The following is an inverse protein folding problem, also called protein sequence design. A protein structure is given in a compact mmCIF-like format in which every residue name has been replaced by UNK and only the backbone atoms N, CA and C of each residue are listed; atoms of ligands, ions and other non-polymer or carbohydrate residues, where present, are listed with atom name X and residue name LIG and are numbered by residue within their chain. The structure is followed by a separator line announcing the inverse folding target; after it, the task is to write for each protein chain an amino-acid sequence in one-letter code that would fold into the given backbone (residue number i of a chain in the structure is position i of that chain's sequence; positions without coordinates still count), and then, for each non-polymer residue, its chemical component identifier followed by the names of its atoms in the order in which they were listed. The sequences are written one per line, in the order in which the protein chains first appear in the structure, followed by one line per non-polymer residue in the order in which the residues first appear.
data_IF_208224361535
#
_entry.id   IF_208224361535
#
_cell.length_a   1.000
_cell.length_b   1.000
_cell.length_c   1.000
_cell.angle_alpha   90.00
_cell.angle_beta   90.00
_cell.angle_gamma   90.00
#
_symmetry.space_group_name_H-M   'P 1'
#
loop_
_entity.id
_entity.type
_entity.pdbx_description
1 polymer ?
#
# COMPACT_ATOMS: atom_id res chain seq x y z
N UNK A 1 24.03 -12.37 0.20
CA UNK A 1 23.45 -13.21 0.02
C UNK A 1 21.74 -13.12 0.51
N UNK A 2 20.77 -12.98 0.25
CA UNK A 2 19.61 -13.25 0.84
C UNK A 2 19.03 -14.21 1.39
N UNK A 3 18.74 -14.10 2.66
CA UNK A 3 18.19 -15.37 3.54
C UNK A 3 17.23 -16.53 2.56
N UNK A 4 16.39 -15.54 1.95
CA UNK A 4 15.60 -16.43 1.08
C UNK A 4 15.71 -17.07 -0.23
N UNK A 5 17.10 -16.79 -0.47
CA UNK A 5 17.93 -17.38 -2.04
C UNK A 5 18.27 -18.79 -1.30
N UNK A 6 18.73 -18.87 -0.31
CA UNK A 6 19.24 -20.35 0.28
C UNK A 6 18.05 -20.75 0.83
N UNK A 7 17.22 -20.55 1.48
CA UNK A 7 15.96 -21.46 1.71
C UNK A 7 15.16 -22.08 0.21
N UNK A 8 14.94 -21.22 -0.75
CA UNK A 8 14.42 -21.38 -1.91
C UNK A 8 15.18 -22.57 -2.59
N UNK A 9 16.54 -22.16 -2.69
CA UNK A 9 17.59 -23.37 -2.76
C UNK A 9 17.10 -24.97 -2.76
N UNK A 10 17.34 -24.97 -1.31
CA UNK A 10 17.15 -26.09 -0.52
C UNK A 10 15.78 -26.64 -0.64
N UNK A 11 14.62 -25.57 -0.61
CA UNK A 11 13.18 -26.70 -0.82
C UNK A 11 13.38 -26.88 -2.43
N UNK A 12 13.54 -26.42 -3.30
CA UNK A 12 14.27 -27.07 -4.92
C UNK A 12 14.84 -28.55 -4.79
N UNK A 13 16.04 -28.62 -4.35
CA UNK A 13 17.05 -29.43 -3.98
C UNK A 13 16.75 -30.66 -3.01
N UNK A 14 15.91 -30.79 -1.99
CA UNK A 14 15.15 -31.65 -1.15
C UNK A 14 14.06 -32.15 -0.91
N UNK A 15 13.13 -31.05 -1.96
CA UNK A 15 11.61 -31.37 -1.79
C UNK A 15 10.89 -30.70 -0.76
N UNK A 16 11.84 -30.45 0.09
CA UNK A 16 10.91 -30.21 1.60
C UNK A 16 10.30 -28.68 1.80
N UNK A 17 9.50 -28.46 3.02
CA UNK A 17 8.68 -27.71 2.66
C UNK A 17 9.49 -26.12 3.28
N UNK A 18 8.86 -25.36 3.22
CA UNK A 18 9.25 -23.96 3.48
C UNK A 18 9.43 -23.51 5.16
N UNK A 19 8.76 -24.64 5.81
CA UNK A 19 8.58 -24.49 7.07
C UNK A 19 10.05 -25.18 7.87
N UNK A 20 10.25 -26.63 7.05
CA UNK A 20 11.55 -27.38 7.54
C UNK A 20 12.54 -26.99 7.04
N UNK A 21 12.61 -26.22 6.13
CA UNK A 21 14.43 -25.53 5.67
C UNK A 21 14.31 -24.23 6.13
N UNK A 22 12.73 -23.60 6.99
CA UNK A 22 13.32 -22.42 8.05
C UNK A 22 13.94 -23.36 9.03
N UNK A 23 13.53 -23.84 9.46
CA UNK A 23 13.72 -24.80 10.76
C UNK A 23 15.30 -25.11 10.84
N UNK A 24 15.35 -25.97 9.91
CA UNK A 24 17.32 -26.14 9.80
C UNK A 24 18.35 -25.05 9.93
N UNK A 25 17.65 -24.14 8.23
CA UNK A 25 18.78 -23.07 8.43
C UNK A 25 18.60 -21.66 9.60
N UNK A 26 17.72 -22.10 11.09
CA UNK A 26 17.48 -21.27 11.88
C UNK A 26 16.91 -19.83 11.72
N UNK A 27 16.16 -19.59 10.19
CA UNK A 27 15.76 -18.78 9.70
C UNK A 27 14.32 -18.66 10.16
N UNK A 28 13.87 -17.18 10.21
CA UNK A 28 12.39 -16.69 11.22
C UNK A 28 11.63 -17.13 9.30
N UNK A 29 10.52 -17.53 9.88
CA UNK A 29 9.28 -18.13 8.71
C UNK A 29 9.10 -16.13 8.39
N UNK A 30 8.72 -15.51 9.26
CA UNK A 30 8.33 -14.57 8.92
C UNK A 30 9.31 -13.70 8.52
N UNK A 31 10.44 -13.31 8.24
CA UNK A 31 11.52 -12.92 7.37
C UNK A 31 11.04 -13.49 5.67
N UNK A 32 10.73 -14.72 5.69
CA UNK A 32 10.65 -15.99 4.22
C UNK A 32 9.43 -15.81 3.65
N UNK A 33 8.45 -15.02 4.47
CA UNK A 33 7.02 -14.86 4.18
C UNK A 33 6.96 -13.47 3.60
N UNK A 34 7.66 -12.39 4.30
CA UNK A 34 7.40 -10.96 4.11
C UNK A 34 7.51 -11.01 2.53
N UNK A 35 6.29 -10.85 1.82
CA UNK A 35 6.34 -9.49 0.86
C UNK A 35 6.20 -8.16 0.78
N UNK A 36 6.92 -7.78 0.34
CA UNK A 36 7.51 -6.59 -0.04
C UNK A 36 5.37 -6.12 -0.57
N UNK A 37 4.60 -5.40 0.05
CA UNK A 37 3.67 -4.79 -0.29
C UNK A 37 3.63 -3.38 -0.82
N UNK A 38 4.02 -3.11 -2.23
CA UNK A 38 3.71 -1.56 -2.39
C UNK A 38 2.55 -0.86 -1.53
N UNK A 39 2.49 0.39 -0.88
CA UNK A 39 1.53 0.41 0.05
C UNK A 39 0.22 1.19 -1.16
N UNK A 40 -0.69 0.89 -0.93
CA UNK A 40 -1.81 1.30 -1.90
C UNK A 40 -2.61 2.28 -1.81
N UNK A 41 -1.94 2.90 -0.68
CA UNK A 41 -2.51 4.47 -0.17
C UNK A 41 -1.47 4.99 0.16
N UNK A 42 0.05 4.66 -0.91
CA UNK A 42 0.62 6.07 -1.16
C UNK A 42 0.48 7.01 -1.57
N UNK A 43 -0.39 7.77 -2.73
CA UNK A 43 -0.84 8.35 -3.02
C UNK A 43 -1.56 9.27 -1.99
N UNK A 44 -2.26 8.60 -0.82
CA UNK A 44 -3.34 9.75 -0.07
C UNK A 44 -2.04 10.12 1.30
N UNK A 45 -1.62 9.43 1.55
CA UNK A 45 -0.48 9.71 2.46
C UNK A 45 0.55 10.85 2.41
N UNK A 46 0.80 10.82 0.70
CA UNK A 46 1.77 11.77 0.05
C UNK A 46 0.63 13.55 0.49
N UNK A 47 -0.73 13.01 0.18
CA UNK A 47 -1.71 14.48 0.26
C UNK A 47 -1.75 14.73 1.40
N UNK A 48 -2.01 13.62 2.49
CA UNK A 48 -1.90 14.16 3.84
C UNK A 48 -0.50 14.81 4.18
N UNK A 49 0.34 14.38 4.12
CA UNK A 49 1.45 15.18 3.87
C UNK A 49 2.00 16.59 3.76
N UNK A 50 0.89 16.82 2.27
CA UNK A 50 1.61 17.54 1.44
C UNK A 50 0.38 19.23 2.19
N UNK A 51 -1.43 18.37 2.67
CA UNK A 51 -1.67 19.28 3.46
C UNK A 51 -1.30 20.07 4.67
N UNK A 52 -0.53 19.09 5.69
CA UNK A 52 -0.19 19.36 6.66
C UNK A 52 1.57 20.14 6.39
N UNK A 53 1.73 20.06 5.34
CA UNK A 53 3.26 20.71 5.68
C UNK A 53 2.97 22.37 4.57
N UNK A 54 1.57 22.52 3.89
CA UNK A 54 0.88 23.51 3.30
C UNK A 54 0.48 24.64 4.71
N UNK A 55 0.16 23.72 5.86
CA UNK A 55 -0.89 24.22 6.85
C UNK A 55 -0.27 23.82 7.82
N UNK A 56 0.54 24.02 8.52
CA UNK A 56 1.80 23.61 9.48
C UNK A 56 0.85 23.42 10.97
N UNK A 57 -0.39 24.87 11.42
CA UNK A 57 -1.12 24.62 12.47
C UNK A 57 -2.01 24.31 12.24
N UNK A 58 -2.65 22.67 11.40
CA UNK A 58 -3.76 22.12 10.67
C UNK A 58 -3.24 20.63 11.87
N UNK A 59 -4.01 20.15 12.71
CA UNK A 59 -3.94 18.73 13.07
C UNK A 59 -4.47 17.91 12.47
N UNK A 60 -4.68 16.65 12.70
CA UNK A 60 -5.43 15.51 12.26
C UNK A 60 -7.22 15.78 12.25
N UNK A 61 -7.62 16.78 12.88
CA UNK A 61 -8.74 17.13 12.72
C UNK A 61 -9.40 18.27 11.38
N UNK A 62 -8.86 19.01 11.28
CA UNK A 62 -8.81 20.26 10.07
C UNK A 62 -8.54 19.25 8.69
N UNK A 63 -7.52 18.66 8.97
CA UNK A 63 -7.25 17.29 7.63
C UNK A 63 -7.75 16.45 7.20
N UNK A 64 -8.70 15.66 7.92
CA UNK A 64 -10.19 14.75 8.46
C UNK A 64 -11.35 15.73 7.71
N UNK A 65 -11.46 17.13 7.94
CA UNK A 65 -12.20 17.89 6.97
C UNK A 65 -12.43 18.08 5.69
N UNK A 66 -10.79 18.24 4.99
CA UNK A 66 -10.42 18.53 4.28
C UNK A 66 -10.40 17.06 3.04
N UNK A 67 -9.86 15.87 3.89
CA UNK A 67 -9.96 14.82 3.14
C UNK A 67 -11.59 14.08 2.79
N UNK A 68 -12.42 14.75 3.92
CA UNK A 68 -13.77 14.39 3.63
C UNK A 68 -14.82 15.32 2.32
N UNK A 69 -14.22 16.51 2.55
CA UNK A 69 -14.32 17.40 0.42
C UNK A 69 -13.55 16.88 -0.33
N UNK A 70 -13.01 16.06 -0.27
CA UNK A 70 -11.87 15.75 -1.08
C UNK A 70 -12.18 14.59 -1.81
N UNK A 71 -13.69 14.05 -1.17
CA UNK A 71 -14.18 12.41 -1.28
C UNK A 71 -13.71 11.16 -0.93
N UNK A 72 -12.73 11.43 0.23
CA UNK A 72 -11.56 10.41 0.66
C UNK A 72 -12.20 9.22 1.66
N UNK A 73 -13.50 9.75 2.07
CA UNK A 73 -13.61 8.51 2.96
C UNK A 73 -15.28 7.72 2.78
N UNK A 74 -15.99 7.71 1.48
CA UNK A 74 -16.88 7.13 1.45
C UNK A 74 -16.53 6.01 -0.28
N UNK A 75 -16.20 7.39 -1.02
CA UNK A 75 -15.99 7.63 -2.74
C UNK A 75 -14.39 6.18 -2.34
N UNK A 76 -13.19 6.51 -1.84
CA UNK A 76 -12.64 5.76 -2.15
C UNK A 76 -12.19 4.17 -2.50
N UNK A 77 -13.11 3.32 -1.46
CA UNK A 77 -12.84 2.11 -1.61
C UNK A 77 -14.11 1.32 -2.73
N UNK A 78 -15.20 2.21 -2.94
CA UNK A 78 -16.36 1.95 -4.11
C UNK A 78 -15.52 2.31 -5.41
N UNK A 79 -15.65 3.21 -5.69
CA UNK A 79 -15.97 4.30 -7.25
C UNK A 79 -14.12 3.73 -7.82
N UNK A 80 -12.98 3.70 -7.17
CA UNK A 80 -11.74 4.10 -7.34
C UNK A 80 -10.89 3.01 -7.64
N UNK A 81 -9.83 2.89 -8.84
CA UNK A 81 -8.90 1.42 -9.06
C UNK A 81 -7.54 1.76 -8.02
N UNK A 82 -7.06 0.84 -7.74
CA UNK A 82 -6.23 0.85 -6.37
C UNK A 82 -4.84 1.04 -7.48
N UNK A 83 -4.10 2.36 -7.43
CA UNK A 83 -3.02 2.55 -8.56
C UNK A 83 -3.48 3.60 -8.95
N UNK A 84 -4.39 4.58 -9.42
CA UNK A 84 -3.89 5.80 -9.58
C UNK A 84 -3.67 6.67 -8.99
N UNK A 85 -2.99 7.75 -9.10
CA UNK A 85 -2.71 9.41 -8.48
C UNK A 85 -3.41 10.83 -8.22
N UNK A 86 -5.00 10.06 -8.28
CA UNK A 86 -5.99 11.33 -8.73
C UNK A 86 -6.34 11.75 -6.93
N UNK A 87 -6.78 12.85 -6.74
CA UNK A 87 -8.16 12.81 -5.98
C UNK A 87 -9.51 11.87 -6.18
N UNK A 88 -10.05 11.52 -5.35
CA UNK A 88 -11.52 10.99 -5.39
C UNK A 88 -12.48 12.12 -6.37
N UNK A 89 -12.56 12.97 -6.25
CA UNK A 89 -13.01 14.00 -6.72
C UNK A 89 -12.52 14.31 -8.41
N UNK A 90 -11.25 14.21 -8.66
CA UNK A 90 -10.62 14.49 -9.68
C UNK A 90 -10.65 13.05 -10.59
N UNK A 91 -10.80 11.70 -10.20
CA UNK A 91 -11.21 10.77 -10.59
C UNK A 91 -12.46 10.73 -11.40
N UNK A 92 -13.54 11.25 -9.98
CA UNK A 92 -15.43 11.14 -10.56
C UNK A 92 -14.69 11.89 -11.92
N UNK A 93 -14.02 13.23 -11.95
CA UNK A 93 -14.28 14.17 -12.94
C UNK A 93 -13.79 13.75 -14.03
N UNK A 94 -12.83 12.90 -14.33
CA UNK A 94 -12.16 12.24 -15.71
C UNK A 94 -13.32 11.23 -15.87
N UNK A 95 -13.52 10.51 -14.94
CA UNK A 95 -14.84 9.17 -15.36
C UNK A 95 -16.26 9.88 -15.61
N UNK A 96 -16.70 10.97 -15.55
CA UNK A 96 -18.00 11.32 -15.93
C UNK A 96 -17.82 12.64 -17.45
N UNK A 97 -16.72 13.30 -17.20
CA UNK A 97 -16.35 13.56 -18.62
C UNK A 97 -16.22 12.82 -19.92
N UNK A 98 -16.36 11.63 -19.90
CA UNK A 98 -15.82 10.88 -21.43
C UNK A 98 -16.93 9.81 -21.29
N UNK A 99 -18.29 10.65 -21.59
CA UNK A 99 -19.09 9.84 -21.77
C UNK A 99 -19.72 10.73 -23.13
N UNK A 100 -19.78 10.24 -24.19
CA UNK A 100 -20.10 11.49 -25.51
C UNK A 100 -22.16 11.59 -25.27
#
# INVERSE_FOLDING_TARGET
MPRRVIIDGWKAQFAVSARRACQVLQACRATYQYRARRDPQAFLRKTIRQMAETRTRYGYRPIDVLLRREGWRVEYHHERPHGTDLTPCKFLQQAHGSRP
#
